data_IF_810691524020
#
_entry.id   IF_810691524020
#
_cell.length_a   1.000
_cell.length_b   1.000
_cell.length_c   1.000
_cell.angle_alpha   90.00
_cell.angle_beta   90.00
_cell.angle_gamma   90.00
#
_symmetry.space_group_name_H-M   'P 1'
#
loop_
_entity.id
_entity.type
_entity.pdbx_description
1 polymer ?
#
# COMPACT_ATOMS: atom_id res chain seq x y z
N UNK A 1 18.56 6.66 -39.56
CA UNK A 1 19.42 6.95 -38.97
C UNK A 1 20.53 6.55 -37.65
N UNK A 2 21.34 7.29 -37.72
CA UNK A 2 23.05 6.38 -37.26
C UNK A 2 22.22 6.43 -35.54
N UNK A 3 22.68 4.89 -34.65
CA UNK A 3 22.69 5.19 -33.40
C UNK A 3 23.36 6.18 -32.54
N UNK A 4 24.75 7.09 -33.22
CA UNK A 4 24.96 8.03 -31.94
C UNK A 4 24.04 9.32 -32.66
N UNK A 5 23.31 9.79 -33.45
CA UNK A 5 22.55 10.59 -33.42
C UNK A 5 21.45 10.55 -32.40
N UNK A 6 20.43 9.38 -32.25
CA UNK A 6 19.86 9.00 -31.01
C UNK A 6 20.60 9.22 -29.96
N UNK A 7 21.83 8.72 -29.38
CA UNK A 7 22.11 8.99 -28.25
C UNK A 7 22.95 10.82 -27.92
N UNK A 8 22.79 11.38 -29.44
CA UNK A 8 22.71 13.00 -29.06
C UNK A 8 21.33 13.94 -28.40
N UNK A 9 20.72 13.68 -29.33
CA UNK A 9 19.02 14.14 -28.97
C UNK A 9 18.64 13.87 -27.57
N UNK A 10 18.96 13.01 -26.70
CA UNK A 10 18.59 12.30 -25.61
C UNK A 10 19.48 13.28 -24.19
N UNK A 11 20.65 13.94 -24.97
CA UNK A 11 20.87 15.31 -24.08
C UNK A 11 21.73 14.93 -22.19
N UNK A 12 21.92 13.48 -22.57
CA UNK A 12 22.93 13.49 -20.86
C UNK A 12 24.05 12.12 -20.99
N UNK A 13 24.71 12.44 -21.92
CA UNK A 13 25.78 11.51 -21.08
C UNK A 13 27.31 12.38 -21.37
N UNK A 14 28.26 12.47 -20.40
CA UNK A 14 29.41 13.31 -20.63
C UNK A 14 30.45 12.62 -21.13
N UNK A 15 31.17 13.66 -22.34
CA UNK A 15 32.07 12.82 -23.51
C UNK A 15 33.22 12.25 -23.09
N UNK A 16 33.24 12.05 -21.43
CA UNK A 16 34.63 11.46 -20.54
C UNK A 16 34.13 10.08 -20.53
N UNK A 17 32.46 9.44 -20.64
CA UNK A 17 32.47 7.95 -20.70
C UNK A 17 32.53 7.38 -21.82
N UNK A 18 32.60 8.15 -23.28
CA UNK A 18 32.63 7.81 -24.56
C UNK A 18 33.98 7.54 -24.68
N UNK A 19 35.06 8.04 -24.17
CA UNK A 19 36.13 7.81 -24.30
C UNK A 19 36.54 6.35 -23.25
N UNK A 20 35.87 6.42 -22.12
CA UNK A 20 36.35 5.72 -21.38
C UNK A 20 35.80 3.69 -21.90
N UNK A 21 35.04 4.00 -22.92
CA UNK A 21 34.15 3.16 -23.75
C UNK A 21 35.36 2.32 -24.76
N UNK A 22 35.84 3.38 -25.66
CA UNK A 22 36.78 2.94 -26.67
C UNK A 22 38.03 2.79 -26.44
N UNK A 23 38.75 2.73 -24.99
CA UNK A 23 39.97 2.56 -24.21
C UNK A 23 39.67 0.78 -23.68
N UNK A 24 38.49 0.43 -23.20
CA UNK A 24 38.23 -1.02 -23.11
C UNK A 24 38.38 -2.50 -24.35
N UNK A 25 38.64 -2.03 -25.78
CA UNK A 25 38.64 -2.97 -26.19
C UNK A 25 40.35 -3.42 -26.92
N UNK A 26 41.25 -3.52 -26.68
CA UNK A 26 42.18 -4.92 -26.63
C UNK A 26 43.32 -4.68 -25.44
N UNK A 27 43.93 -6.06 -24.62
CA UNK A 27 44.26 -7.27 -25.00
C UNK A 27 44.18 -7.85 -24.12
N UNK A 28 44.65 -9.05 -24.86
CA UNK A 28 44.44 -10.87 -23.60
C UNK A 28 45.49 -10.67 -22.72
N UNK A 29 45.20 -10.73 -21.55
CA UNK A 29 46.24 -11.31 -20.30
C UNK A 29 45.92 -11.75 -19.02
N UNK A 30 45.75 -13.32 -19.29
CA UNK A 30 45.34 -13.26 -17.94
C UNK A 30 46.15 -13.28 -16.60
N UNK A 31 45.84 -12.57 -15.99
CA UNK A 31 46.03 -12.28 -14.62
C UNK A 31 44.70 -12.33 -13.68
N UNK A 32 45.34 -13.02 -12.43
CA UNK A 32 44.29 -13.19 -11.01
C UNK A 32 43.74 -12.30 -10.63
N UNK A 33 42.68 -12.16 -10.82
CA UNK A 33 42.00 -10.67 -10.07
C UNK A 33 42.26 -10.88 -8.20
N UNK A 34 42.81 -10.20 -7.67
CA UNK A 34 42.65 -10.22 -6.35
C UNK A 34 41.59 -9.97 -5.46
N UNK A 35 41.24 -10.84 -4.38
CA UNK A 35 40.01 -10.70 -3.58
C UNK A 35 39.87 -9.22 -2.90
N UNK A 36 40.57 -8.48 -3.60
CA UNK A 36 40.28 -6.49 -2.52
C UNK A 36 39.70 -6.14 -3.96
N UNK A 37 39.72 -6.64 -5.08
CA UNK A 37 38.95 -5.46 -6.23
C UNK A 37 37.50 -6.04 -6.39
N UNK A 38 37.28 -7.42 -6.19
CA UNK A 38 35.96 -7.95 -5.91
C UNK A 38 35.11 -7.29 -5.05
N UNK A 39 35.60 -7.11 -3.88
CA UNK A 39 34.79 -6.77 -2.90
C UNK A 39 34.66 -4.97 -3.12
N UNK A 40 35.56 -4.47 -3.45
CA UNK A 40 35.21 -2.53 -3.98
C UNK A 40 33.91 -3.02 -5.11
N UNK A 41 34.02 -3.92 -6.11
CA UNK A 41 32.94 -3.83 -7.00
C UNK A 41 31.57 -3.98 -6.22
N UNK A 42 31.78 -5.20 -5.46
CA UNK A 42 30.79 -6.11 -4.34
C UNK A 42 30.09 -4.34 -3.98
N UNK A 43 30.41 -3.69 -3.61
CA UNK A 43 30.04 -2.13 -2.61
C UNK A 43 29.80 -1.20 -3.73
N UNK A 44 30.27 -1.33 -4.63
CA UNK A 44 29.90 -0.44 -5.72
C UNK A 44 28.92 -0.58 -6.35
N UNK A 45 28.27 -1.67 -6.86
CA UNK A 45 27.11 -2.26 -7.23
C UNK A 45 25.80 -2.50 -6.20
N UNK A 46 26.08 -2.82 -4.98
CA UNK A 46 25.71 -2.34 -3.37
C UNK A 46 24.95 -1.00 -3.45
N UNK A 47 25.89 0.15 -3.40
CA UNK A 47 25.61 1.20 -3.24
C UNK A 47 25.11 1.91 -4.54
N UNK A 48 25.33 1.49 -5.45
CA UNK A 48 24.27 1.81 -7.28
C UNK A 48 23.13 1.09 -6.99
N UNK A 49 23.10 0.00 -6.13
CA UNK A 49 21.23 -0.74 -6.62
C UNK A 49 20.59 0.31 -4.87
N UNK A 50 21.36 0.66 -3.93
CA UNK A 50 20.59 1.73 -3.27
C UNK A 50 19.92 2.58 -3.31
N UNK A 51 21.39 3.90 -4.27
CA UNK A 51 20.93 4.76 -4.50
C UNK A 51 19.97 4.53 -5.41
N UNK A 52 20.17 3.66 -6.75
CA UNK A 52 18.66 3.84 -7.83
C UNK A 52 17.39 3.30 -7.25
N UNK A 53 17.55 2.30 -5.82
CA UNK A 53 16.25 2.48 -5.61
C UNK A 53 15.69 3.23 -5.14
N UNK A 54 16.71 4.02 -4.31
CA UNK A 54 16.04 5.70 -3.53
C UNK A 54 15.49 6.28 -5.00
N UNK A 55 16.17 6.86 -5.72
CA UNK A 55 16.00 7.39 -6.63
C UNK A 55 14.96 6.91 -7.63
N UNK A 56 14.88 5.53 -7.99
CA UNK A 56 13.08 5.14 -8.18
C UNK A 56 12.30 5.48 -7.52
N UNK A 57 12.34 4.99 -6.38
CA UNK A 57 11.55 5.50 -5.54
C UNK A 57 11.11 6.83 -5.28
N UNK A 58 11.76 8.13 -5.46
CA UNK A 58 11.66 9.27 -5.57
C UNK A 58 10.89 9.77 -6.83
N UNK A 59 11.22 9.17 -7.82
CA UNK A 59 10.65 9.33 -9.29
C UNK A 59 9.74 8.36 -8.87
N UNK A 60 9.32 7.18 -8.69
CA UNK A 60 8.00 6.75 -9.35
C UNK A 60 6.70 7.46 -8.27
N UNK A 61 7.17 7.70 -6.85
CA UNK A 61 6.70 8.67 -6.63
C UNK A 61 5.83 9.79 -6.99
N UNK A 62 6.95 10.75 -7.48
CA UNK A 62 6.82 12.04 -8.41
C UNK A 62 6.01 11.74 -9.86
N UNK A 63 6.38 10.48 -10.24
CA UNK A 63 5.62 10.58 -11.76
C UNK A 63 4.04 9.82 -11.50
N UNK A 64 3.68 8.95 -10.42
CA UNK A 64 2.41 8.99 -10.22
C UNK A 64 1.27 9.98 -9.54
N UNK A 65 1.96 11.02 -9.24
CA UNK A 65 1.34 12.22 -8.62
C UNK A 65 0.89 12.62 -10.11
N UNK A 66 1.35 12.83 -11.29
CA UNK A 66 1.32 13.55 -12.52
C UNK A 66 -0.46 13.39 -12.86
N UNK A 67 -0.86 12.45 -13.08
CA UNK A 67 -2.09 11.99 -13.66
C UNK A 67 -3.31 12.68 -13.03
N UNK A 68 -3.35 13.09 -12.15
CA UNK A 68 -4.38 13.78 -10.62
C UNK A 68 -4.19 15.38 -10.76
N UNK A 69 -3.36 16.01 -11.02
CA UNK A 69 -2.75 17.22 -10.83
C UNK A 69 -3.98 18.31 -12.27
N UNK A 70 -4.62 17.17 -13.15
CA UNK A 70 -5.92 18.20 -13.96
C UNK A 70 -7.35 18.80 -13.18
N UNK A 71 -7.29 17.65 -11.68
CA UNK A 71 -8.78 18.01 -11.35
C UNK A 71 -8.67 18.61 -9.95
N UNK A 72 -7.61 18.96 -9.45
CA UNK A 72 -7.21 19.58 -8.48
C UNK A 72 -6.88 21.38 -8.52
N UNK A 73 -7.98 22.23 -7.75
CA UNK A 73 -7.90 23.69 -7.84
C UNK A 73 -6.37 23.54 -6.97
N UNK A 74 -5.57 24.67 -7.27
CA UNK A 74 -4.26 24.77 -6.42
C UNK A 74 -4.59 24.97 -4.56
N UNK A 75 -5.94 25.37 -4.19
CA UNK A 75 -6.23 24.59 -3.04
C UNK A 75 -6.44 23.64 -2.89
N UNK A 76 -6.58 22.67 -3.80
CA UNK A 76 -6.24 20.98 -2.99
C UNK A 76 -4.63 20.59 -3.33
N UNK A 77 -4.03 21.17 -4.07
CA UNK A 77 -2.94 20.91 -3.94
C UNK A 77 -2.23 21.11 -2.43
N UNK A 78 -2.44 22.00 -2.15
CA UNK A 78 -1.92 21.72 -0.78
C UNK A 78 -1.41 21.11 0.24
N UNK A 79 -2.77 20.20 -0.03
CA UNK A 79 -3.14 18.79 0.66
C UNK A 79 -2.17 17.60 0.10
N UNK A 80 -1.79 18.12 -1.32
CA UNK A 80 -0.73 17.26 -2.43
C UNK A 80 0.34 17.15 -2.15
N UNK A 81 1.14 16.70 -0.91
CA UNK A 81 2.30 15.85 -0.13
C UNK A 81 1.48 15.42 1.34
N UNK A 82 1.85 14.21 1.23
CA UNK A 82 1.99 13.53 3.24
C UNK A 82 2.06 14.82 3.63
N UNK A 83 1.22 15.67 4.41
CA UNK A 83 1.45 16.44 5.65
C UNK A 83 2.05 15.73 6.66
N UNK A 84 3.87 16.36 6.89
CA UNK A 84 4.29 15.68 8.14
C UNK A 84 3.36 16.45 9.17
N UNK A 85 2.83 15.29 10.32
CA UNK A 85 1.98 15.07 11.20
C UNK A 85 2.33 15.99 12.19
N UNK A 86 1.10 17.19 12.43
CA UNK A 86 1.45 18.59 13.34
C UNK A 86 -0.12 18.60 13.66
N UNK A 87 0.13 18.66 14.84
CA UNK A 87 -1.19 18.22 15.79
C UNK A 87 -1.94 19.91 15.60
N UNK A 88 -1.66 20.76 15.70
CA UNK A 88 -1.94 21.94 15.81
C UNK A 88 -2.27 22.77 14.90
N UNK A 89 -1.89 22.29 13.36
CA UNK A 89 -1.90 22.32 12.30
C UNK A 89 -3.53 21.80 11.94
N UNK A 90 -3.55 20.70 12.35
CA UNK A 90 -5.41 19.61 12.70
C UNK A 90 -6.32 20.65 12.94
N UNK A 91 -5.73 20.68 14.52
CA UNK A 91 -6.77 21.57 15.50
C UNK A 91 -6.97 22.61 14.26
N UNK A 92 -6.10 23.53 14.10
CA UNK A 92 -6.48 24.55 13.68
C UNK A 92 -7.68 24.25 12.22
N UNK A 93 -7.42 23.38 11.66
CA UNK A 93 -7.97 23.22 10.39
C UNK A 93 -9.38 22.44 10.84
N UNK A 94 -9.60 22.15 11.65
CA UNK A 94 -11.29 22.08 12.43
C UNK A 94 -11.85 23.18 12.33
N UNK A 95 -11.53 24.46 12.08
CA UNK A 95 -12.24 26.22 11.95
C UNK A 95 -11.91 26.30 10.55
N UNK A 96 -11.91 25.40 9.62
CA UNK A 96 -12.23 25.55 8.42
C UNK A 96 -13.64 25.60 7.59
N UNK A 97 -13.90 26.20 6.46
CA UNK A 97 -15.18 26.23 6.43
C UNK A 97 -15.03 25.19 4.76
N UNK A 98 -13.92 24.60 4.71
CA UNK A 98 -14.23 23.51 4.29
C UNK A 98 -14.35 22.05 4.99
N UNK A 99 -15.42 21.48 4.02
CA UNK A 99 -15.45 20.15 4.51
C UNK A 99 -14.23 18.88 4.61
N UNK A 100 -14.02 19.19 3.40
CA UNK A 100 -12.72 18.42 3.48
C UNK A 100 -11.26 18.15 4.55
N UNK A 101 -11.13 19.64 4.53
CA UNK A 101 -9.95 19.83 5.43
C UNK A 101 -10.53 19.69 6.83
N UNK A 102 -11.49 19.67 7.36
CA UNK A 102 -11.99 18.91 8.22
C UNK A 102 -12.05 17.97 8.47
N UNK A 103 -12.11 16.64 7.44
CA UNK A 103 -12.67 15.66 7.83
C UNK A 103 -11.14 14.77 7.43
N UNK A 104 -9.88 15.13 6.82
CA UNK A 104 -9.22 15.22 6.74
C UNK A 104 -7.89 15.58 8.56
N UNK A 105 -8.21 16.93 8.85
CA UNK A 105 -7.97 16.94 10.32
C UNK A 105 -8.33 16.03 11.70
N UNK A 106 -9.58 15.45 11.48
CA UNK A 106 -10.58 15.05 12.10
C UNK A 106 -9.86 13.05 12.32
N UNK A 107 -9.09 12.77 11.31
CA UNK A 107 -8.42 11.76 11.04
C UNK A 107 -7.22 11.34 11.17
N UNK A 108 -6.22 12.52 10.53
CA UNK A 108 -4.89 13.07 11.41
C UNK A 108 -4.71 13.13 12.91
N UNK A 109 -5.88 13.69 13.60
CA UNK A 109 -5.51 14.24 15.41
C UNK A 109 -5.85 12.95 15.99
N UNK A 110 -6.19 11.46 14.95
CA UNK A 110 -5.57 10.37 16.06
C UNK A 110 -4.44 10.22 16.42
N UNK A 111 -3.25 10.55 15.54
CA UNK A 111 -2.15 10.35 16.06
C UNK A 111 -1.38 10.90 16.99
N UNK A 112 -2.32 12.01 17.60
CA UNK A 112 -2.00 12.55 18.93
C UNK A 112 -1.86 11.79 19.74
N UNK A 113 -2.44 10.46 19.60
CA UNK A 113 -2.82 9.28 20.60
C UNK A 113 -1.69 9.10 21.97
N UNK A 114 -0.25 9.22 21.82
CA UNK A 114 0.34 8.99 22.31
C UNK A 114 0.99 10.01 23.26
N UNK A 115 0.59 11.56 22.93
CA UNK A 115 1.05 12.89 23.70
C UNK A 115 -0.69 12.94 24.24
N UNK A 116 -0.33 12.46 25.80
CA UNK A 116 -1.69 13.28 26.79
C UNK A 116 -2.27 14.39 26.47
N UNK A 117 -1.38 15.51 26.96
CA UNK A 117 -2.50 16.81 26.55
C UNK A 117 -2.78 16.94 25.07
N UNK A 118 -1.90 16.58 24.01
CA UNK A 118 -2.66 17.00 23.20
C UNK A 118 -3.92 16.00 22.85
N UNK A 119 -3.82 14.81 23.30
CA UNK A 119 -5.25 13.72 23.15
C UNK A 119 -6.27 14.23 23.81
N UNK A 120 -5.88 14.70 24.90
CA UNK A 120 -6.90 15.40 25.83
C UNK A 120 -8.05 16.83 25.29
N UNK A 121 -7.02 17.80 24.55
CA UNK A 121 -6.89 18.55 23.48
C UNK A 121 -8.05 18.20 21.89
N UNK A 122 -7.07 17.22 21.59
CA UNK A 122 -8.40 16.79 20.47
C UNK A 122 -9.83 15.97 20.92
N UNK A 123 -9.67 15.54 21.81
CA UNK A 123 -11.19 15.16 22.22
C UNK A 123 -12.39 15.90 22.81
N UNK A 124 -11.60 16.76 23.68
CA UNK A 124 -12.40 17.53 23.30
C UNK A 124 -12.62 18.86 22.00
N UNK A 125 -12.06 19.43 21.20
CA UNK A 125 -12.15 20.06 20.25
C UNK A 125 -12.90 19.28 19.30
N UNK A 126 -13.39 17.72 19.54
CA UNK A 126 -13.72 16.99 18.01
C UNK A 126 -15.20 16.31 18.39
N UNK A 127 -15.45 16.71 20.00
CA UNK A 127 -16.79 16.45 20.62
C UNK A 127 -18.11 17.50 19.62
N UNK A 128 -17.77 18.72 19.47
CA UNK A 128 -18.91 18.75 18.66
C UNK A 128 -19.59 18.46 17.72
N UNK A 129 -18.03 17.79 16.38
CA UNK A 129 -18.45 17.35 15.10
C UNK A 129 -19.54 15.57 15.53
N UNK A 130 -20.11 15.04 16.33
CA UNK A 130 -20.67 14.39 16.13
C UNK A 130 -21.89 14.17 16.16
N UNK A 131 -22.61 16.39 15.85
CA UNK A 131 -23.48 16.10 15.41
C UNK A 131 -23.88 16.85 14.32
N UNK A 132 -22.29 16.84 13.32
CA UNK A 132 -22.72 17.19 12.27
C UNK A 132 -23.13 17.31 11.19
N UNK A 133 -23.83 18.05 10.39
CA UNK A 133 -25.34 17.55 9.51
C UNK A 133 -23.82 16.57 8.15
N UNK A 134 -22.88 17.04 8.05
CA UNK A 134 -22.29 15.93 7.13
C UNK A 134 -21.66 14.68 8.20
N UNK A 135 -22.91 13.55 7.65
CA UNK A 135 -22.66 12.50 8.31
C UNK A 135 -21.46 12.07 8.21
N UNK A 136 -19.78 12.30 6.77
CA UNK A 136 -18.78 11.73 6.84
C UNK A 136 -18.24 12.29 8.06
N UNK A 137 -17.97 13.11 8.33
CA UNK A 137 -17.43 14.29 9.24
C UNK A 137 -17.86 14.04 11.11
N UNK A 138 -19.02 13.63 10.87
CA UNK A 138 -19.69 12.91 12.33
C UNK A 138 -19.13 11.45 12.37
N UNK A 139 -19.50 10.54 11.31
CA UNK A 139 -18.71 9.22 11.62
C UNK A 139 -17.02 9.29 11.76
N UNK A 140 -16.38 9.52 11.24
CA UNK A 140 -15.20 10.54 11.68
C UNK A 140 -14.87 10.78 12.67
N UNK A 141 -15.51 11.83 13.20
CA UNK A 141 -15.15 12.75 14.94
C UNK A 141 -15.42 11.35 15.43
N UNK A 142 -16.69 10.42 15.52
CA UNK A 142 -16.98 9.12 16.15
C UNK A 142 -16.10 8.07 16.66
N UNK A 143 -15.52 8.02 14.75
CA UNK A 143 -14.12 6.71 14.78
C UNK A 143 -13.04 7.23 15.78
N UNK A 144 -12.56 8.91 15.66
CA UNK A 144 -11.37 9.46 16.54
C UNK A 144 -11.75 9.49 17.89
N UNK A 145 -12.86 9.41 17.78
CA UNK A 145 -12.77 9.81 19.51
C UNK A 145 -13.09 8.15 19.82
N UNK A 146 -13.27 7.04 19.62
CA UNK A 146 -13.09 5.89 20.31
C UNK A 146 -11.95 5.29 20.16
N UNK A 147 -11.01 5.79 19.56
CA UNK A 147 -9.45 5.92 19.43
C UNK A 147 -8.85 6.18 20.31
N UNK A 148 -9.47 8.14 20.58
CA UNK A 148 -8.57 8.67 21.35
C UNK A 148 -8.84 8.58 23.09
N UNK A 149 -10.28 8.31 23.11
CA UNK A 149 -10.65 8.05 24.57
C UNK A 149 -10.25 6.43 25.03
N UNK A 150 -10.10 5.54 23.82
CA UNK A 150 -10.00 4.32 23.86
C UNK A 150 -10.89 3.19 24.80
N UNK A 151 -12.28 3.73 23.91
CA UNK A 151 -13.23 2.60 24.25
C UNK A 151 -13.43 1.87 23.40
N UNK A 152 -12.82 1.80 22.05
CA UNK A 152 -12.78 0.49 21.10
C UNK A 152 -13.79 0.20 21.02
N UNK A 153 -14.97 0.98 20.63
CA UNK A 153 -16.34 0.08 20.20
C UNK A 153 -16.73 -0.04 18.80
N UNK A 154 -15.93 1.38 17.99
CA UNK A 154 -16.25 0.76 16.62
C UNK A 154 -15.95 -0.41 16.28
N UNK A 155 -16.84 -0.84 14.94
CA UNK A 155 -17.14 -2.48 14.54
C UNK A 155 -15.50 -2.51 13.59
N UNK A 156 -15.04 -1.40 12.93
CA UNK A 156 -14.10 -0.80 12.33
C UNK A 156 -12.51 -1.37 13.21
N UNK A 157 -12.67 -1.51 14.13
CA UNK A 157 -11.61 -1.71 15.18
C UNK A 157 -11.40 -3.21 15.78
N UNK A 158 -10.09 -3.76 15.31
CA UNK A 158 -9.65 -4.93 15.30
C UNK A 158 -9.09 -5.59 16.56
N UNK A 159 -9.92 -6.34 17.80
CA UNK A 159 -8.70 -6.88 18.88
C UNK A 159 -8.04 -7.86 18.26
N UNK A 160 -6.59 -8.42 18.25
CA UNK A 160 -5.64 -9.49 17.99
C UNK A 160 -5.56 -10.23 19.41
N UNK A 161 -5.02 -11.52 18.68
CA UNK A 161 -4.89 -12.50 19.85
C UNK A 161 -4.02 -11.75 20.54
N UNK A 162 -3.11 -11.09 20.18
CA UNK A 162 -1.38 -11.05 21.17
C UNK A 162 -1.62 -9.39 21.88
N UNK A 163 -3.14 -8.89 21.90
CA UNK A 163 -3.45 -7.79 22.95
C UNK A 163 -3.41 -6.42 22.05
N UNK A 164 -3.31 -6.38 20.67
CA UNK A 164 -2.82 -5.15 20.64
C UNK A 164 -4.76 -4.64 19.33
N UNK A 165 -4.50 -3.67 18.92
CA UNK A 165 -5.69 -3.30 18.13
C UNK A 165 -4.99 -2.61 17.20
N UNK A 166 -5.84 -3.16 15.93
CA UNK A 166 -5.83 -2.69 14.51
C UNK A 166 -6.59 -2.02 13.82
N UNK A 167 -6.34 -1.39 12.90
CA UNK A 167 -7.18 -0.37 12.27
C UNK A 167 -6.92 0.75 11.05
N UNK A 168 -7.45 0.43 10.32
CA UNK A 168 -7.24 1.94 9.43
C UNK A 168 -8.19 3.30 9.92
N UNK A 169 -7.46 4.59 9.51
CA UNK A 169 -8.31 6.10 9.88
C UNK A 169 -9.57 5.50 9.26
N UNK A 170 -10.13 6.44 9.90
CA UNK A 170 -11.94 6.31 8.60
C UNK A 170 -11.55 6.42 7.44
N UNK A 171 -12.10 5.72 6.76
CA UNK A 171 -11.91 5.74 4.44
C UNK A 171 -13.76 5.60 4.65
N UNK A 172 -13.72 6.83 3.80
CA UNK A 172 -15.10 6.86 3.12
C UNK A 172 -14.42 6.51 1.97
N UNK A 173 -15.22 5.80 0.47
CA UNK A 173 -14.58 5.29 -0.52
C UNK A 173 -13.84 5.93 -1.39
N UNK A 174 -12.51 6.17 -1.57
CA UNK A 174 -11.53 6.81 -2.59
C UNK A 174 -11.00 7.70 -1.80
N UNK A 175 -10.81 8.28 -0.59
CA UNK A 175 -10.74 9.38 0.36
C UNK A 175 -9.24 9.65 0.75
N UNK A 176 -8.74 10.33 0.40
CA UNK A 176 -7.40 10.20 0.74
C UNK A 176 -6.48 10.98 2.16
N UNK A 177 -8.21 10.87 3.14
CA UNK A 177 -7.68 10.91 3.88
C UNK A 177 -7.48 10.04 5.30
N UNK A 178 -7.00 8.50 5.20
CA UNK A 178 -6.30 7.96 6.02
C UNK A 178 -5.10 7.37 5.38
N UNK A 179 -4.35 8.04 4.70
CA UNK A 179 -2.98 8.00 4.15
C UNK A 179 -2.87 6.24 3.84
N UNK A 180 -3.65 5.00 3.67
CA UNK A 180 -3.25 3.69 3.46
C UNK A 180 -2.82 3.16 4.42
N UNK A 181 -2.91 3.59 5.74
CA UNK A 181 -2.36 3.31 6.74
C UNK A 181 -2.99 1.93 7.46
N UNK A 182 -2.14 1.06 8.09
CA UNK A 182 -2.62 0.18 9.16
C UNK A 182 -1.76 0.63 10.77
N UNK A 183 -2.94 1.00 11.37
CA UNK A 183 -2.37 1.36 12.22
C UNK A 183 -2.47 0.46 13.75
N UNK A 184 -1.69 0.14 14.32
CA UNK A 184 -1.71 -0.37 15.42
C UNK A 184 -1.17 -0.17 17.08
N UNK A 185 -2.20 -0.72 17.59
CA UNK A 185 -2.25 0.05 19.77
C UNK A 185 -1.66 -1.01 19.62
N UNK A 186 -0.06 -1.21 20.55
CA UNK A 186 0.23 -2.04 21.03
C UNK A 186 0.78 -1.49 22.59
N UNK A 187 0.55 -2.13 23.71
CA UNK A 187 0.77 -1.62 25.12
C UNK A 187 0.63 -0.08 25.13
N UNK A 188 -0.46 0.48 25.09
CA UNK A 188 -1.17 1.67 25.08
C UNK A 188 -0.04 2.79 24.11
N UNK A 189 0.94 2.36 22.99
CA UNK A 189 1.14 3.02 22.15
C UNK A 189 0.50 2.78 20.45
N UNK A 190 0.54 3.98 19.91
CA UNK A 190 -0.26 4.31 18.92
C UNK A 190 0.81 4.09 17.57
N UNK A 191 1.14 2.84 16.71
CA UNK A 191 2.29 3.28 15.69
C UNK A 191 1.90 3.26 14.48
N UNK A 192 2.31 3.34 13.28
CA UNK A 192 1.99 3.01 11.86
C UNK A 192 2.86 1.60 12.26
N UNK A 193 2.10 0.57 11.49
CA UNK A 193 2.40 -0.63 11.26
C UNK A 193 2.76 -1.30 9.99
N UNK A 194 1.92 -0.87 8.95
CA UNK A 194 2.30 -0.53 7.81
C UNK A 194 1.47 0.00 7.16
N UNK A 195 2.27 0.67 6.25
CA UNK A 195 1.75 1.63 4.85
C UNK A 195 1.68 0.62 3.55
N UNK A 196 0.66 0.83 2.22
CA UNK A 196 0.61 0.41 1.03
C UNK A 196 0.90 1.47 0.36
N UNK A 197 1.49 1.11 -1.06
CA UNK A 197 2.00 1.99 -2.14
C UNK A 197 0.77 1.50 -3.40
N UNK A 198 1.03 2.26 -4.63
CA UNK A 198 0.90 1.55 -5.74
C UNK A 198 1.12 0.53 -6.16
N UNK A 199 0.70 -0.34 -6.65
CA UNK A 199 -1.08 -0.12 -7.04
C UNK A 199 -2.41 -0.44 -5.94
N UNK A 200 -1.22 -1.03 -4.98
CA UNK A 200 -2.49 -1.11 -3.23
C UNK A 200 -3.01 0.17 -2.86
N UNK A 201 -3.45 1.19 -3.41
CA UNK A 201 -4.02 2.52 -3.09
C UNK A 201 -5.27 2.66 -2.16
N UNK A 202 -5.84 2.03 -1.61
CA UNK A 202 -6.73 2.33 -0.47
C UNK A 202 -7.26 0.64 0.21
N UNK A 203 -7.31 0.99 1.58
CA UNK A 203 -7.17 0.03 2.47
C UNK A 203 -9.00 -0.31 2.28
N UNK A 204 -9.32 -1.30 1.83
CA UNK A 204 -10.80 -1.95 2.20
C UNK A 204 -11.36 -2.24 3.32
N UNK A 205 -10.78 -3.91 3.67
CA UNK A 205 -11.32 -4.56 4.43
C UNK A 205 -10.09 -4.70 5.17
N UNK A 206 -10.47 -5.15 6.19
CA UNK A 206 -9.50 -5.67 7.66
C UNK A 206 -10.30 -7.08 7.95
N UNK A 207 -9.90 -7.48 8.04
CA UNK A 207 -10.73 -9.20 8.54
C UNK A 207 -9.97 -10.18 8.65
N UNK A 208 -10.30 -9.73 10.68
CA UNK A 208 -9.44 -10.85 11.48
C UNK A 208 -9.83 -12.76 11.47
N UNK A 209 -8.67 -13.65 11.54
CA UNK A 209 -9.41 -14.68 11.69
C UNK A 209 -9.68 -15.02 12.40
N UNK A 210 -10.59 -16.17 12.92
CA UNK A 210 -11.05 -16.38 14.25
C UNK A 210 -10.82 -16.28 15.41
N UNK A 211 -8.94 -17.21 15.27
CA UNK A 211 -8.43 -17.12 16.69
C UNK A 211 -7.69 -15.58 16.75
N UNK A 212 -7.79 -14.79 15.67
CA UNK A 212 -7.51 -13.50 15.66
C UNK A 212 -5.93 -13.18 15.56
N UNK A 213 -5.15 -14.17 15.08
CA UNK A 213 -3.55 -14.43 15.08
C UNK A 213 -3.43 -13.78 13.34
N UNK A 214 -4.39 -14.28 13.08
CA UNK A 214 -3.67 -13.65 11.26
C UNK A 214 -5.32 -12.74 10.94
N UNK A 215 -4.56 -11.88 10.06
CA UNK A 215 -5.48 -10.35 9.63
C UNK A 215 -5.33 -10.38 7.88
N UNK A 216 -6.57 -10.74 7.01
CA UNK A 216 -6.22 -10.44 6.17
C UNK A 216 -6.59 -9.15 5.75
N UNK A 217 -5.66 -8.42 4.69
CA UNK A 217 -5.72 -7.21 4.45
C UNK A 217 -6.55 -6.95 2.95
N UNK A 218 -7.37 -6.02 2.30
CA UNK A 218 -7.49 -6.23 1.30
C UNK A 218 -7.58 -4.48 1.34
N UNK A 219 -7.08 -4.21 -0.51
CA UNK A 219 -6.71 -3.27 -0.55
C UNK A 219 -7.07 -3.38 -2.50
N UNK A 220 -7.53 -2.10 -2.84
CA UNK A 220 -7.42 -1.84 -3.85
C UNK A 220 -6.98 -0.88 -4.51
N UNK A 221 -7.15 -0.45 -5.96
CA UNK A 221 -6.81 0.56 -6.82
C UNK A 221 -7.75 0.77 -7.59
N UNK A 222 -7.93 1.71 -8.35
CA UNK A 222 -8.92 1.93 -9.37
C UNK A 222 -9.28 0.71 -10.33
N UNK A 223 -8.33 -0.15 -10.37
CA UNK A 223 -8.79 -1.33 -11.31
C UNK A 223 -8.61 -2.10 -10.87
N UNK A 224 -7.89 -2.61 -9.96
CA UNK A 224 -7.34 -4.37 -9.34
C UNK A 224 -7.48 -4.33 -7.81
N UNK A 225 -8.06 -4.98 -6.91
CA UNK A 225 -8.03 -5.68 -5.80
C UNK A 225 -6.59 -6.67 -5.51
N UNK A 226 -6.65 -6.72 -3.93
CA UNK A 226 -5.37 -7.14 -3.64
C UNK A 226 -5.54 -7.98 -2.61
N UNK A 227 -5.37 -9.00 -2.19
CA UNK A 227 -5.87 -9.60 -0.61
C UNK A 227 -3.73 -10.19 -0.17
N UNK A 228 -3.79 -9.71 0.73
CA UNK A 228 -2.63 -10.31 1.87
C UNK A 228 -3.03 -10.73 2.99
N UNK A 229 -2.23 -11.38 3.46
CA UNK A 229 -2.67 -12.23 5.13
C UNK A 229 -1.47 -11.77 5.75
N UNK A 230 -1.48 -11.10 7.22
CA UNK A 230 -0.49 -11.01 8.14
C UNK A 230 -0.34 -11.35 9.18
N UNK A 231 0.80 -12.11 9.36
CA UNK A 231 0.34 -12.83 11.28
C UNK A 231 1.22 -11.45 11.63
N UNK A 232 0.39 -11.29 12.98
CA UNK A 232 0.50 -9.77 13.49
C UNK A 232 1.67 -10.01 15.19
N UNK A 233 1.58 -11.24 15.06
CA UNK A 233 2.11 -12.04 16.38
C UNK A 233 4.02 -12.21 16.11
N UNK A 234 4.17 -12.81 14.36
CA UNK A 234 5.64 -13.29 13.98
C UNK A 234 6.24 -12.01 13.10
N UNK A 235 5.30 -11.35 12.56
CA UNK A 235 5.42 -10.29 11.71
C UNK A 235 5.63 -11.26 10.15
N UNK A 236 5.11 -12.08 9.65
CA UNK A 236 5.18 -12.93 8.54
C UNK A 236 3.59 -12.59 7.97
N UNK A 237 4.01 -12.08 6.44
CA UNK A 237 3.29 -11.42 5.69
C UNK A 237 2.99 -12.86 4.70
N UNK A 238 1.66 -12.95 3.76
CA UNK A 238 1.89 -13.89 2.73
C UNK A 238 2.26 -13.19 1.66
N UNK A 239 2.36 -13.66 0.27
CA UNK A 239 2.67 -13.37 -1.08
C UNK A 239 0.65 -12.12 -1.13
N UNK A 240 0.66 -11.82 -2.46
CA UNK A 240 -0.48 -11.34 -2.80
C UNK A 240 -1.17 -11.90 -3.43
N UNK A 241 -2.16 -12.35 -2.96
CA UNK A 241 -3.31 -13.47 -2.86
C UNK A 241 -3.76 -13.51 -4.51
N UNK A 242 -4.48 -12.56 -4.94
CA UNK A 242 -4.90 -12.38 -6.75
C UNK A 242 -4.04 -12.53 -7.54
N UNK A 243 -2.93 -11.59 -7.57
CA UNK A 243 -1.79 -12.05 -8.58
C UNK A 243 -1.13 -13.67 -8.44
N UNK A 244 -1.15 -14.00 -7.36
CA UNK A 244 -0.43 -15.38 -7.21
C UNK A 244 -1.77 -16.40 -7.56
N UNK A 245 -3.11 -16.42 -6.88
CA UNK A 245 -4.19 -17.33 -8.16
C UNK A 245 -4.02 -16.68 -9.66
N UNK A 246 -4.09 -15.78 -9.95
CA UNK A 246 -4.26 -15.19 -11.10
C UNK A 246 -3.00 -16.32 -12.40
N UNK A 247 -1.48 -15.87 -11.33
CA UNK A 247 -0.68 -16.83 -12.48
C UNK A 247 -0.68 -17.95 -12.32
N UNK A 248 -0.89 -18.75 -11.10
CA UNK A 248 -1.37 -19.85 -10.59
C UNK A 248 -2.50 -20.80 -11.80
N UNK A 249 -3.47 -20.31 -11.91
CA UNK A 249 -4.35 -20.70 -12.35
C UNK A 249 -3.90 -20.40 -14.53
N UNK A 250 -3.70 -19.38 -15.24
CA UNK A 250 -3.26 -18.96 -16.13
C UNK A 250 -2.12 -19.96 -16.55
N UNK A 251 -1.46 -20.67 -14.92
CA UNK A 251 -0.56 -21.50 -16.09
C UNK A 251 -1.14 -22.91 -16.29
N UNK A 252 -1.99 -22.95 -15.33
CA UNK A 252 -2.92 -24.57 -15.82
C UNK A 252 -3.19 -24.21 -16.72
N UNK A 253 -3.82 -23.25 -17.34
CA UNK A 253 -4.79 -23.33 -18.82
C UNK A 253 -4.13 -22.69 -20.02
N UNK A 254 -2.96 -22.49 -19.78
CA UNK A 254 -1.85 -22.40 -20.90
C UNK A 254 -2.07 -21.21 -21.22
N UNK A 255 -2.75 -19.89 -20.38
CA UNK A 255 -2.89 -18.46 -20.44
C UNK A 255 -1.77 -17.45 -20.34
N UNK A 256 -1.71 -16.69 -21.29
CA UNK A 256 -0.62 -15.52 -21.02
C UNK A 256 -0.53 -14.54 -19.31
N UNK A 257 0.50 -14.99 -18.95
CA UNK A 257 0.12 -14.37 -17.33
C UNK A 257 1.14 -12.89 -17.58
N UNK A 258 1.41 -12.65 -18.50
CA UNK A 258 2.03 -11.14 -18.29
C UNK A 258 1.90 -10.12 -17.27
N UNK A 259 2.43 -9.08 -16.71
CA UNK A 259 2.29 -8.95 -15.73
C UNK A 259 2.64 -7.28 -16.35
N UNK A 260 1.70 -6.29 -16.08
CA UNK A 260 1.98 -4.99 -16.20
C UNK A 260 2.88 -4.15 -15.70
N UNK A 261 3.37 -3.33 -16.41
CA UNK A 261 4.23 -2.21 -15.19
C UNK A 261 3.86 -1.70 -14.24
N UNK A 262 2.53 -1.13 -14.63
CA UNK A 262 2.11 -0.74 -13.14
C UNK A 262 1.70 -1.35 -12.37
N UNK A 263 1.97 -2.96 -12.20
CA UNK A 263 1.73 -3.91 -11.59
C UNK A 263 0.04 -4.11 -11.08
N UNK A 264 -0.61 -3.41 -12.22
CA UNK A 264 -2.75 -3.75 -12.05
C UNK A 264 -2.77 -5.08 -13.26
N UNK A 265 -3.53 -5.27 -12.52
CA UNK A 265 -4.17 -6.86 -13.27
C UNK A 265 -5.55 -6.83 -13.35
N UNK A 266 -6.22 -6.10 -13.05
CA UNK A 266 -7.88 -6.06 -13.74
C UNK A 266 -8.20 -7.09 -12.82
N UNK A 267 -7.67 -7.87 -11.62
CA UNK A 267 -8.38 -8.89 -11.40
C UNK A 267 -9.01 -7.89 -9.94
N UNK A 268 -10.32 -8.99 -9.02
CA UNK A 268 -10.74 -8.35 -8.38
C UNK A 268 -11.24 -9.69 -7.33
N UNK A 269 -11.53 -9.79 -5.87
CA UNK A 269 -11.83 -10.88 -5.00
C UNK A 269 -13.06 -10.55 -4.21
N UNK A 270 -13.69 -11.28 -3.85
CA UNK A 270 -15.36 -11.07 -3.27
C UNK A 270 -15.47 -12.43 -2.25
N UNK A 271 -16.50 -12.14 -1.04
CA UNK A 271 -16.48 -12.70 -0.90
C UNK A 271 -15.48 -13.65 0.22
N UNK A 272 -14.72 -12.85 0.38
CA UNK A 272 -13.62 -12.97 1.03
C UNK A 272 -14.09 -13.68 2.59
N UNK A 273 -13.92 -15.03 3.30
CA UNK A 273 -14.04 -15.53 4.00
C UNK A 273 -12.40 -16.14 5.11
N UNK A 274 -12.39 -16.41 5.85
CA UNK A 274 -11.85 -16.87 7.06
C UNK A 274 -12.83 -18.81 6.79
N UNK A 275 -12.20 -20.27 6.16
CA UNK A 275 -13.03 -21.15 6.70
C UNK A 275 -12.21 -21.53 7.93
N UNK A 276 -11.31 -21.26 8.22
CA UNK A 276 -10.76 -21.53 9.92
C UNK A 276 -9.83 -21.03 10.30
N UNK A 277 -9.11 -21.16 11.28
CA UNK A 277 -7.55 -20.28 11.50
C UNK A 277 -6.87 -19.77 10.94
N UNK A 278 -6.39 -20.73 9.87
CA UNK A 278 -5.67 -20.83 9.22
C UNK A 278 -5.50 -20.65 7.42
N UNK A 279 -6.71 -20.82 6.66
CA UNK A 279 -7.49 -20.58 5.38
C UNK A 279 -8.64 -19.38 5.25
N UNK A 280 -8.16 -19.06 4.30
CA UNK A 280 -8.73 -17.77 3.75
C UNK A 280 -9.28 -18.39 2.18
N UNK A 281 -10.69 -18.45 1.95
CA UNK A 281 -11.08 -18.22 1.13
C UNK A 281 -11.60 -17.18 0.20
N UNK A 282 -11.91 -16.86 -0.89
CA UNK A 282 -12.67 -15.86 -1.62
C UNK A 282 -12.86 -16.49 -3.22
N UNK A 283 -13.58 -15.65 -3.70
CA UNK A 283 -14.36 -16.07 -5.23
C UNK A 283 -13.22 -14.88 -5.98
N UNK A 284 -12.79 -14.98 -7.42
CA UNK A 284 -11.78 -14.09 -7.75
C UNK A 284 -12.46 -14.07 -9.07
N UNK A 285 -12.25 -13.15 -9.88
CA UNK A 285 -12.38 -12.96 -11.00
C UNK A 285 -11.41 -12.13 -11.77
N UNK A 286 -10.42 -13.14 -12.26
CA UNK A 286 -9.01 -12.75 -12.88
C UNK A 286 -8.70 -12.91 -14.54
N UNK A 287 -8.51 -12.01 -14.54
CA UNK A 287 -7.90 -11.17 -15.73
C UNK A 287 -6.90 -11.70 -16.64
N UNK A 288 -6.90 -11.68 -18.02
CA UNK A 288 -6.18 -11.88 -18.91
C UNK A 288 -6.28 -11.43 -20.07
N UNK A 289 -5.03 -11.14 -20.82
CA UNK A 289 -5.06 -10.52 -22.37
C UNK A 289 -5.64 -9.17 -21.67
N UNK A 290 -5.44 -8.59 -21.03
CA UNK A 290 -5.75 -6.80 -20.82
C UNK A 290 -7.55 -7.03 -20.92
N UNK A 291 -8.21 -7.75 -19.71
CA UNK A 291 -9.64 -8.51 -19.63
C UNK A 291 -10.32 -8.66 -20.96
N UNK A 292 -9.38 -9.05 -21.91
CA UNK A 292 -10.06 -9.92 -23.17
C UNK A 292 -10.96 -11.39 -22.82
N UNK A 293 -10.04 -12.26 -21.59
CA UNK A 293 -10.45 -13.26 -20.85
C UNK A 293 -10.60 -12.98 -19.25
N UNK A 294 -11.88 -13.55 -18.73
CA UNK A 294 -12.07 -13.30 -17.34
C UNK A 294 -12.26 -14.25 -17.21
N UNK A 295 -11.67 -15.46 -15.75
CA UNK A 295 -11.90 -16.74 -15.46
C UNK A 295 -12.41 -16.47 -13.85
N UNK A 296 -13.74 -17.02 -13.49
CA UNK A 296 -14.14 -16.74 -12.22
C UNK A 296 -13.40 -17.83 -11.71
N UNK A 297 -13.24 -17.80 -10.74
CA UNK A 297 -12.30 -18.96 -9.80
C UNK A 297 -12.73 -18.87 -7.66
N UNK A 298 -12.62 -19.97 -7.13
CA UNK A 298 -12.43 -19.99 -6.18
C UNK A 298 -10.97 -20.34 -5.73
N UNK A 299 -10.61 -19.32 -5.20
CA UNK A 299 -9.21 -19.72 -4.65
C UNK A 299 -9.14 -19.54 -2.76
N UNK A 300 -8.51 -20.62 -2.55
CA UNK A 300 -8.32 -21.00 -1.40
C UNK A 300 -6.29 -20.72 -0.56
N UNK A 301 -5.97 -19.67 0.43
CA UNK A 301 -4.89 -19.50 0.75
C UNK A 301 -4.91 -20.75 2.34
N UNK A 302 -3.97 -21.78 2.17
CA UNK A 302 -3.54 -21.68 3.85
C UNK A 302 -2.07 -21.38 4.07
N UNK A 303 -2.32 -20.23 4.98
CA UNK A 303 -0.92 -19.68 5.62
C UNK A 303 0.26 -20.42 5.90
N UNK A 304 -0.14 -21.33 6.89
CA UNK A 304 0.60 -22.70 7.76
C UNK A 304 1.64 -22.74 6.82
N UNK A 305 1.10 -23.65 5.57
CA UNK A 305 1.39 -24.24 4.61
C UNK A 305 2.16 -23.45 3.41
N UNK A 306 1.52 -22.94 2.90
CA UNK A 306 2.31 -21.43 1.80
C UNK A 306 1.51 -22.10 0.86
N UNK A 307 0.31 -22.68 0.72
CA UNK A 307 -0.40 -23.39 0.09
C UNK A 307 -1.57 -22.99 -0.66
N UNK A 308 -1.54 -22.72 -1.99
CA UNK A 308 -2.71 -21.78 -2.83
C UNK A 308 -3.13 -22.97 -3.50
N UNK A 309 -4.50 -23.21 -3.17
CA UNK A 309 -5.66 -23.83 -4.20
C UNK A 309 -6.01 -22.71 -5.04
N UNK A 310 -6.24 -23.10 -6.57
CA UNK A 310 -7.35 -22.45 -7.62
C UNK A 310 -7.93 -23.42 -8.24
N UNK A 311 -9.60 -23.26 -8.01
CA UNK A 311 -10.42 -23.78 -8.61
C UNK A 311 -11.16 -23.19 -10.01
N UNK A 312 -11.73 -23.39 -10.82
CA UNK A 312 -12.50 -22.57 -11.89
C UNK A 312 -13.88 -22.74 -11.37
N UNK A 313 -14.63 -21.65 -11.37
CA UNK A 313 -15.97 -22.04 -10.91
C UNK A 313 -17.02 -22.04 -11.99
N UNK A 314 -17.71 -23.57 -11.60
CA UNK A 314 -18.38 -24.33 -12.51
C UNK A 314 -19.75 -23.05 -12.59
N UNK A 315 -20.07 -22.84 -14.16
CA UNK A 315 -21.02 -21.86 -14.16
C UNK A 315 -22.53 -22.14 -13.95
N UNK A 316 -22.53 -23.34 -13.53
CA UNK A 316 -23.99 -24.04 -13.17
C UNK A 316 -24.90 -24.53 -12.19
N UNK A 317 -24.76 -22.83 -11.41
CA UNK A 317 -25.49 -22.16 -10.35
C UNK A 317 -26.26 -21.33 -10.55
#
# INVERSE_FOLDING_TARGET
MKREELYREIGLIDENLIEAAEHSGTEKRKKSISKKWVVLVACLILYSSTASALLATEYYKNQNSEPYIRYLRAEDMELAPVTQYDAEKFLHALKSDNEEHVYIAINRLVECFNNQKLREKALKELQPFLENDNQKIADSAAFAIDILSKSYRSPYIFKLADGSILFTLFNNYSDYGSQNVLWRIKDNVLKEYSSFSPPSMYITDIIPSPNKKLVAIVTCSNKSEFVQIINIEEGMTSPELVESARVKYGAQKELDTWIRTDYENYSYADKIVWKDNDTLEFEGSLAYQDTAIIENVTVAYQFSKKVIEVKGLDESR
#
